data_IF_143670575230
#
_entry.id   IF_143670575230
#
_cell.length_a   1.000
_cell.length_b   1.000
_cell.length_c   1.000
_cell.angle_alpha   90.00
_cell.angle_beta   90.00
_cell.angle_gamma   90.00
#
_symmetry.space_group_name_H-M   'P 1'
#
loop_
_entity.id
_entity.type
_entity.pdbx_description
1 polymer ?
#
# COMPACT_ATOMS: atom_id res chain seq x y z
N UNK A 1 13.93 -7.38 -4.53
CA UNK A 1 13.98 -6.61 -3.25
C UNK A 1 12.87 -6.30 -3.11
N UNK A 2 11.82 -6.83 -1.85
CA UNK A 2 10.04 -6.36 -1.97
C UNK A 2 10.31 -4.91 -1.17
N UNK A 3 9.77 -4.13 -1.79
CA UNK A 3 9.49 -2.71 -1.19
C UNK A 3 8.48 -3.08 0.17
N UNK A 4 7.39 -3.59 -0.31
CA UNK A 4 6.60 -3.10 0.75
C UNK A 4 5.59 -4.64 0.36
N UNK A 5 4.79 -4.94 1.47
CA UNK A 5 3.58 -6.21 1.61
C UNK A 5 2.32 -5.54 1.99
N UNK A 6 1.18 -6.54 1.70
CA UNK A 6 0.19 -6.18 2.55
C UNK A 6 -1.01 -7.13 1.75
N UNK A 7 -2.05 -7.85 3.26
CA UNK A 7 -2.72 -8.53 2.64
C UNK A 7 -3.61 -8.02 2.75
N UNK A 8 -4.95 -8.39 1.34
CA UNK A 8 -6.58 -7.64 1.09
C UNK A 8 -7.11 -9.36 1.22
N UNK A 9 -7.98 -9.67 1.81
CA UNK A 9 -9.00 -11.20 2.02
C UNK A 9 -8.20 -12.34 1.98
N UNK A 10 -7.87 -13.27 1.41
CA UNK A 10 -6.60 -14.31 1.32
C UNK A 10 -6.02 -14.12 0.75
N UNK A 11 -5.08 -13.49 -0.09
CA UNK A 11 -4.32 -13.16 -0.86
C UNK A 11 -3.10 -12.22 -0.25
N UNK A 12 -1.98 -12.40 -0.62
CA UNK A 12 -0.65 -11.52 -0.09
C UNK A 12 -0.69 -10.80 -1.40
N UNK A 13 0.00 -9.40 -0.78
CA UNK A 13 0.08 -8.62 -2.33
C UNK A 13 1.54 -7.92 -1.85
N UNK A 14 2.34 -7.90 -3.05
CA UNK A 14 3.77 -7.25 -2.91
C UNK A 14 3.85 -6.35 -3.71
N UNK A 15 4.89 -5.12 -3.44
CA UNK A 15 5.13 -4.52 -4.81
C UNK A 15 6.96 -4.44 -4.76
N UNK A 16 7.29 -4.11 -5.97
CA UNK A 16 8.71 -4.71 -6.42
C UNK A 16 8.61 -3.20 -7.31
N UNK A 17 9.60 -2.39 -7.01
CA UNK A 17 9.94 -1.16 -8.01
C UNK A 17 10.66 -1.80 -9.58
N UNK A 18 10.02 -1.33 -10.46
CA UNK A 18 9.98 -2.17 -12.26
C UNK A 18 9.37 -3.18 -12.11
N UNK A 19 9.00 -3.91 -11.57
CA UNK A 19 7.41 -5.07 -11.22
C UNK A 19 6.24 -4.40 -11.21
N UNK A 20 6.04 -3.19 -10.26
CA UNK A 20 5.02 -3.42 -9.68
C UNK A 20 3.95 -4.14 -8.67
N UNK A 21 2.80 -4.17 -8.82
CA UNK A 21 2.05 -5.01 -7.98
C UNK A 21 2.28 -6.35 -8.04
N UNK A 22 2.07 -7.52 -7.13
CA UNK A 22 2.31 -8.60 -7.05
C UNK A 22 1.21 -9.53 -6.14
N UNK A 23 0.65 -10.35 -6.70
CA UNK A 23 -0.31 -10.98 -5.64
C UNK A 23 0.43 -12.46 -5.84
N UNK A 24 0.69 -13.25 -4.53
CA UNK A 24 0.53 -14.46 -4.42
C UNK A 24 -0.63 -15.28 -4.63
N UNK A 25 -0.25 -16.49 -5.33
CA UNK A 25 -1.55 -17.34 -6.14
C UNK A 25 -1.32 -18.59 -4.76
N UNK A 26 -1.85 -19.04 -3.79
CA UNK A 26 -1.98 -20.28 -2.68
C UNK A 26 -1.91 -21.23 -3.33
N UNK A 27 -2.28 -21.38 -4.63
CA UNK A 27 -3.23 -22.72 -5.06
C UNK A 27 -1.91 -23.43 -5.66
N UNK A 28 -2.19 -24.64 -6.18
CA UNK A 28 -1.40 -26.12 -6.46
C UNK A 28 -0.10 -25.42 -7.32
N UNK A 29 0.24 -24.48 -7.56
CA UNK A 29 1.62 -23.59 -8.05
C UNK A 29 2.05 -22.90 -7.10
N UNK A 30 1.88 -22.92 -6.49
CA UNK A 30 2.49 -21.44 -5.30
C UNK A 30 3.24 -20.34 -5.71
N UNK A 31 2.39 -19.48 -6.96
CA UNK A 31 3.39 -18.54 -8.05
C UNK A 31 3.03 -17.19 -7.57
N UNK A 32 4.14 -16.42 -7.82
CA UNK A 32 3.36 -14.70 -7.59
C UNK A 32 3.11 -14.35 -9.58
N UNK A 33 1.54 -13.45 -9.47
CA UNK A 33 1.52 -13.61 -10.40
C UNK A 33 1.10 -11.32 -10.36
N UNK A 34 2.05 -10.93 -11.86
CA UNK A 34 1.30 -9.60 -11.90
C UNK A 34 0.17 -8.94 -11.71
N UNK A 35 -0.49 -8.46 -10.90
CA UNK A 35 -1.27 -7.38 -11.07
C UNK A 35 -1.54 -6.84 -12.59
N UNK A 36 -2.38 -6.69 -13.30
CA UNK A 36 -2.86 -6.10 -14.62
C UNK A 36 -3.99 -4.99 -14.41
N UNK A 37 -3.63 -4.07 -15.73
CA UNK A 37 -4.33 -2.80 -15.65
C UNK A 37 -4.29 -1.56 -14.62
N UNK A 38 -2.71 -1.63 -14.19
CA UNK A 38 -1.83 -0.82 -13.42
C UNK A 38 -1.13 0.32 -14.35
N UNK A 39 -1.26 1.20 -14.24
CA UNK A 39 -0.61 2.63 -14.47
C UNK A 39 1.12 2.49 -14.80
N UNK A 40 1.82 2.93 -15.65
CA UNK A 40 3.48 3.18 -15.53
C UNK A 40 3.53 4.03 -14.18
N UNK A 41 2.67 5.07 -13.80
CA UNK A 41 3.06 5.74 -12.66
C UNK A 41 3.14 4.72 -11.53
N UNK A 42 2.26 4.43 -11.16
CA UNK A 42 2.01 3.16 -9.75
C UNK A 42 3.12 1.82 -10.36
N UNK A 43 3.33 1.60 -11.71
CA UNK A 43 4.57 0.54 -11.61
C UNK A 43 6.15 1.27 -11.57
N UNK A 44 6.32 2.27 -11.66
CA UNK A 44 7.29 3.02 -11.64
C UNK A 44 8.25 3.84 -10.65
N UNK A 45 6.61 3.42 -8.85
CA UNK A 45 7.11 4.13 -7.83
C UNK A 45 8.38 3.24 -7.37
N UNK A 46 8.97 4.06 -6.09
CA UNK A 46 10.10 4.02 -5.71
C UNK A 46 9.71 3.52 -3.85
N UNK A 47 9.73 2.59 -3.33
CA UNK A 47 9.66 2.05 -2.09
C UNK A 47 8.34 2.99 -1.45
N UNK A 48 7.21 2.59 -2.43
CA UNK A 48 5.75 2.81 -1.66
C UNK A 48 5.18 2.24 -0.75
N UNK A 49 5.03 2.35 0.36
CA UNK A 49 4.11 2.04 1.47
C UNK A 49 2.37 1.13 0.86
N UNK A 50 2.11 0.01 1.51
CA UNK A 50 1.08 -0.33 1.34
C UNK A 50 -0.04 -1.15 2.52
N UNK A 51 -0.71 -0.90 2.46
CA UNK A 51 -2.26 -1.13 3.15
C UNK A 51 -3.72 -1.92 2.63
N UNK A 52 -4.09 -2.38 3.26
CA UNK A 52 -5.43 -2.91 3.07
C UNK A 52 -6.18 -1.63 3.76
N UNK A 53 -7.20 -0.86 2.54
CA UNK A 53 -8.11 -0.30 2.86
C UNK A 53 -9.43 0.09 2.08
N UNK A 54 -10.29 -0.45 2.89
CA UNK A 54 -11.78 -0.49 2.54
C UNK A 54 -12.01 -1.63 1.84
N UNK A 55 -11.67 -2.80 1.82
CA UNK A 55 -11.68 -3.67 0.54
C UNK A 55 -10.45 -3.88 -0.46
N UNK A 56 -9.45 -2.54 -0.11
CA UNK A 56 -8.91 -3.02 -1.50
C UNK A 56 -7.25 -2.55 -1.15
N UNK A 57 -6.37 -2.38 -2.25
CA UNK A 57 -5.17 -2.32 -1.76
C UNK A 57 -4.89 -0.54 -1.81
N UNK A 58 -4.60 0.11 -0.84
CA UNK A 58 -4.09 1.61 -1.05
C UNK A 58 -2.13 1.23 -1.03
N UNK A 59 -1.83 2.15 -2.41
CA UNK A 59 -0.36 2.58 -2.68
C UNK A 59 -0.16 4.09 -1.86
N UNK A 60 0.56 3.87 -1.09
CA UNK A 60 1.45 5.55 -0.51
C UNK A 60 2.52 5.70 -0.78
N UNK A 61 2.52 7.24 -1.35
CA UNK A 61 3.99 7.27 -1.81
C UNK A 61 4.26 8.79 -1.38
N UNK A 62 5.78 9.27 -0.83
CA UNK A 62 5.80 10.61 -1.50
C UNK A 62 6.62 11.14 -2.47
N UNK A 63 5.76 12.02 -3.42
CA UNK A 63 5.67 12.55 -4.26
C UNK A 63 7.20 13.83 -4.14
N UNK A 64 8.55 13.93 -4.77
CA UNK A 64 9.84 14.67 -3.99
C UNK A 64 9.94 15.73 -4.62
N UNK A 65 9.49 15.29 -6.04
CA UNK A 65 9.67 16.21 -7.53
C UNK A 65 8.90 17.31 -7.83
N UNK A 66 8.38 18.12 -7.21
CA UNK A 66 7.07 18.46 -7.40
C UNK A 66 7.42 20.32 -6.96
N UNK A 67 7.83 20.78 -8.49
CA UNK A 67 8.38 22.28 -8.41
C UNK A 67 7.16 23.46 -7.86
N UNK A 68 5.65 22.74 -7.55
CA UNK A 68 4.61 23.67 -7.03
C UNK A 68 4.43 23.80 -6.05
N UNK A 69 5.20 23.15 -5.15
CA UNK A 69 5.19 23.13 -3.25
C UNK A 69 6.26 23.93 -2.76
N UNK A 70 4.98 24.25 -1.55
CA UNK A 70 6.28 25.49 -1.07
C UNK A 70 7.62 24.12 -0.80
N UNK A 71 8.64 24.88 -0.56
CA UNK A 71 10.52 24.29 -0.44
C UNK A 71 10.65 23.78 0.61
N UNK A 72 9.70 23.72 1.78
CA UNK A 72 9.95 22.88 2.66
C UNK A 72 9.21 21.63 2.61
N UNK A 73 7.93 21.26 1.97
CA UNK A 73 6.80 20.10 1.73
C UNK A 73 7.22 19.34 0.94
N UNK A 74 6.57 18.06 1.22
CA UNK A 74 6.39 17.19 0.16
C UNK A 74 5.07 16.79 -0.19
N UNK A 75 4.06 16.46 -1.25
CA UNK A 75 2.92 15.67 -1.59
C UNK A 75 2.93 14.29 -0.92
N UNK A 76 1.96 13.67 0.02
CA UNK A 76 2.11 12.52 0.15
C UNK A 76 0.88 12.03 -0.45
N UNK A 77 0.94 11.31 -1.19
CA UNK A 77 0.07 10.79 -2.29
C UNK A 77 -0.50 9.23 -1.99
N UNK A 78 -1.41 9.05 -2.76
CA UNK A 78 -2.30 7.75 -2.38
C UNK A 78 -2.92 7.38 -3.27
N UNK A 79 -2.77 6.18 -4.10
CA UNK A 79 -3.83 5.37 -4.76
C UNK A 79 -4.70 4.32 -4.20
N UNK A 80 -6.37 4.06 -4.77
CA UNK A 80 -7.28 2.92 -4.10
C UNK A 80 -6.66 2.02 -5.47
N UNK A 81 -6.19 0.92 -5.27
CA UNK A 81 -6.51 -0.13 -6.09
C UNK A 81 -7.33 -1.41 -5.69
N UNK A 82 -8.59 -1.04 -6.74
CA UNK A 82 -9.95 -2.63 -6.42
C UNK A 82 -8.81 -3.40 -7.24
N UNK A 83 -8.86 -4.77 -6.76
CA UNK A 83 -8.02 -6.12 -7.24
C UNK A 83 -9.52 -7.21 -7.14
N UNK A 84 -9.48 -7.88 -8.60
CA UNK A 84 -10.40 -8.91 -9.33
C UNK A 84 -9.69 -9.93 -9.85
N UNK A 85 -9.97 -11.09 -8.74
CA UNK A 85 -8.82 -12.56 -9.17
C UNK A 85 -9.97 -13.35 -10.13
N UNK A 86 -9.53 -13.55 -11.37
CA UNK A 86 -10.50 -14.89 -12.40
C UNK A 86 -9.88 -15.62 -12.50
N UNK A 87 -10.03 -16.55 -12.67
CA UNK A 87 -9.41 -18.14 -13.63
C UNK A 87 -7.87 -18.47 -14.17
N UNK A 88 -7.30 -17.53 -12.98
CA UNK A 88 -5.63 -17.67 -12.98
C UNK A 88 -4.89 -16.21 -13.40
N UNK A 89 -5.35 -15.25 -13.67
CA UNK A 89 -5.12 -13.77 -13.38
C UNK A 89 -5.83 -13.29 -12.56
N UNK A 90 -5.07 -12.20 -11.97
CA UNK A 90 -5.10 -10.53 -11.52
C UNK A 90 -5.01 -9.56 -11.88
N UNK A 91 -6.38 -8.76 -11.65
CA UNK A 91 -6.37 -7.48 -12.26
C UNK A 91 -6.63 -6.40 -11.43
N UNK A 92 -5.99 -5.05 -12.02
CA UNK A 92 -6.15 -3.84 -10.79
C UNK A 92 -7.01 -3.49 -11.58
N UNK A 93 -7.83 -2.57 -10.76
CA UNK A 93 -8.24 -1.37 -11.43
C UNK A 93 -7.98 -0.12 -10.43
N UNK A 94 -7.24 0.57 -10.49
CA UNK A 94 -6.62 1.76 -10.04
C UNK A 94 -7.56 3.06 -10.37
N UNK A 95 -7.78 3.65 -8.76
CA UNK A 95 -8.49 4.96 -8.58
C UNK A 95 -8.07 6.13 -9.06
N UNK A 96 -8.19 7.57 -8.99
CA UNK A 96 -7.66 8.73 -9.24
C UNK A 96 -6.37 8.85 -8.09
N UNK A 97 -5.25 9.34 -8.11
CA UNK A 97 -4.23 9.57 -7.65
C UNK A 97 -4.71 10.55 -6.49
N UNK A 98 -4.63 10.70 -5.25
CA UNK A 98 -5.13 11.51 -4.98
C UNK A 98 -3.77 12.15 -3.84
N UNK A 99 -4.05 13.60 -4.08
CA UNK A 99 -3.07 14.24 -2.58
C UNK A 99 -3.40 14.28 -1.85
N UNK A 100 -3.17 13.02 -0.41
CA UNK A 100 -3.65 13.15 1.03
C UNK A 100 -3.37 14.28 1.79
N UNK A 101 -2.00 14.79 1.66
CA UNK A 101 -1.69 16.02 3.05
C UNK A 101 -0.25 16.54 1.61
N UNK A 102 0.33 17.57 2.75
CA UNK A 102 1.50 17.98 2.39
C UNK A 102 2.36 17.30 4.12
N UNK A 103 3.60 16.78 3.73
CA UNK A 103 4.21 16.03 4.75
C UNK A 103 5.71 17.24 5.01
N UNK A 104 6.35 17.03 5.76
CA UNK A 104 8.01 17.93 5.76
C UNK A 104 8.89 16.79 4.52
N UNK A 105 9.56 17.72 4.32
CA UNK A 105 10.58 16.85 3.37
C UNK A 105 11.47 15.65 3.51
N UNK A 106 11.05 15.83 5.15
CA UNK A 106 12.05 14.84 6.02
C UNK A 106 11.22 13.64 6.29
N UNK A 107 10.29 13.53 6.23
CA UNK A 107 8.74 12.36 6.19
C UNK A 107 9.45 11.19 5.84
N UNK A 108 9.08 10.22 6.54
CA UNK A 108 9.55 8.75 6.40
C UNK A 108 8.47 8.07 6.66
N UNK A 109 7.71 7.77 5.37
CA UNK A 109 6.12 6.90 5.94
C UNK A 109 6.62 5.72 6.91
N UNK A 110 7.84 4.88 6.33
CA UNK A 110 7.89 3.73 7.23
C UNK A 110 8.21 3.74 8.54
N UNK A 111 8.50 5.22 8.86
CA UNK A 111 8.55 5.13 10.80
C UNK A 111 7.33 6.07 11.17
N UNK A 112 6.21 6.52 10.67
CA UNK A 112 5.02 6.52 11.34
C UNK A 112 3.72 5.88 11.21
N UNK A 113 4.47 4.69 10.43
CA UNK A 113 3.14 3.73 10.72
C UNK A 113 4.01 2.51 12.45
N UNK A 114 3.83 3.04 12.87
CA UNK A 114 4.68 2.45 14.23
C UNK A 114 3.04 2.20 14.94
N UNK A 115 2.62 0.97 15.31
CA UNK A 115 1.24 0.19 14.84
C UNK A 115 1.41 0.47 17.01
N UNK A 116 -0.02 1.19 17.23
CA UNK A 116 -0.62 1.25 18.21
C UNK A 116 -1.10 0.26 18.81
N UNK A 117 -0.24 -0.80 19.48
CA UNK A 117 -0.05 -1.69 19.81
C UNK A 117 -0.24 -1.87 22.03
N UNK A 118 -1.69 -1.27 22.08
CA UNK A 118 -1.60 -1.86 23.40
C UNK A 118 -3.15 -2.90 22.91
N UNK A 119 -3.35 -3.58 23.35
CA UNK A 119 -4.22 -4.42 24.13
C UNK A 119 -4.74 -3.96 25.25
N UNK A 120 -6.23 -2.86 25.44
CA UNK A 120 -6.55 -2.80 27.01
C UNK A 120 -6.62 -3.94 27.46
N UNK A 121 -5.65 -4.47 28.47
CA UNK A 121 -5.99 -5.01 29.27
C UNK A 121 -7.44 -4.98 30.33
N UNK A 122 -8.50 -5.28 30.10
CA UNK A 122 -9.87 -5.30 30.46
C UNK A 122 -9.37 -5.80 31.92
N UNK A 123 -9.19 -5.62 32.95
CA UNK A 123 -9.39 -6.11 34.33
C UNK A 123 -10.72 -5.69 34.93
N UNK A 124 -11.36 -6.47 34.64
CA UNK A 124 -12.75 -6.19 35.18
C UNK A 124 -12.53 -6.50 36.95
N UNK A 125 -11.99 -5.54 37.64
CA UNK A 125 -12.34 -5.88 39.01
C UNK A 125 -13.81 -6.10 39.48
N UNK A 126 -13.98 -7.46 39.60
CA UNK A 126 -15.28 -7.38 40.17
C UNK A 126 -14.59 -8.19 41.88
N UNK A 127 -14.77 -7.58 42.29
CA UNK A 127 -14.54 -7.91 43.95
C UNK A 127 -15.69 -7.52 44.69
N UNK A 128 -16.24 -8.84 45.86
CA UNK A 128 -17.72 -8.48 46.06
C UNK A 128 -17.50 -7.62 47.30
#
# INVERSE_FOLDING_TARGET
MTDSACVLADHIFIFTSGLGLLCFDGGDGQTWKRVLGLSEVVCGLSKPFMAELNGRVAIIWVHKDDEEVEADFSKLCMCLISISVNGGFVRGTQEKVEVVDLVPRSYDIYKCIEVLSEPESTTATTSS
#
